data_IF_934629819420
#
_entry.id   IF_934629819420
#
_cell.length_a   1.000
_cell.length_b   1.000
_cell.length_c   1.000
_cell.angle_alpha   90.00
_cell.angle_beta   90.00
_cell.angle_gamma   90.00
#
_symmetry.space_group_name_H-M   'P 1'
#
loop_
_entity.id
_entity.type
_entity.pdbx_description
1 polymer ?
#
# COMPACT_ATOMS: atom_id res chain seq x y z
N UNK A 1 4.99 13.76 -12.82
CA UNK A 1 5.25 12.30 -12.94
C UNK A 1 4.51 11.89 -13.95
N UNK A 2 4.99 10.91 -14.76
CA UNK A 2 4.15 10.18 -15.75
C UNK A 2 3.26 10.03 -15.70
N UNK A 3 2.64 9.46 -16.92
CA UNK A 3 0.94 8.83 -16.41
C UNK A 3 0.90 7.04 -16.27
N UNK A 4 1.61 6.88 -16.37
CA UNK A 4 2.45 5.53 -16.23
C UNK A 4 2.38 5.22 -14.43
N UNK A 5 3.01 5.96 -14.04
CA UNK A 5 4.06 6.15 -12.63
C UNK A 5 2.41 6.25 -11.65
N UNK A 6 1.46 6.92 -12.29
CA UNK A 6 0.32 7.06 -11.70
C UNK A 6 -0.65 5.82 -11.74
N UNK A 7 -0.44 4.89 -12.65
CA UNK A 7 -1.26 4.02 -13.06
C UNK A 7 -0.73 2.40 -12.16
N UNK A 8 0.69 2.59 -11.25
CA UNK A 8 0.73 1.69 -10.56
C UNK A 8 -0.28 1.12 -9.74
N UNK A 9 -0.56 -0.02 -9.40
CA UNK A 9 -1.04 -0.79 -8.14
C UNK A 9 0.40 -0.95 -6.87
N UNK A 10 -0.08 -0.03 -6.31
CA UNK A 10 0.98 -0.03 -4.83
C UNK A 10 0.20 -1.29 -3.30
N UNK A 11 0.80 -1.58 -3.62
CA UNK A 11 0.47 -1.95 -1.52
C UNK A 11 1.16 -1.35 -0.80
N UNK A 12 0.74 -1.14 0.43
CA UNK A 12 1.39 -0.91 1.58
C UNK A 12 1.04 -0.70 2.82
N UNK A 13 1.95 -1.70 3.33
CA UNK A 13 1.74 -2.27 4.86
C UNK A 13 2.46 -1.68 5.47
N UNK A 14 2.16 -1.68 7.27
CA UNK A 14 2.90 -0.68 7.85
C UNK A 14 2.33 -0.83 9.18
N UNK A 15 3.30 -1.42 10.40
CA UNK A 15 3.19 -2.05 11.46
C UNK A 15 3.10 -0.52 12.52
N UNK A 16 1.78 -0.28 13.31
CA UNK A 16 1.57 1.22 14.33
C UNK A 16 2.89 1.22 15.32
N UNK A 17 3.00 -0.23 15.71
CA UNK A 17 4.40 0.25 17.08
C UNK A 17 5.50 -0.01 16.23
N UNK A 18 6.25 -0.12 15.01
CA UNK A 18 7.32 -0.24 14.77
C UNK A 18 7.94 1.25 15.43
N UNK A 19 8.99 0.60 16.03
CA UNK A 19 10.00 1.42 16.79
C UNK A 19 11.50 2.10 15.84
N UNK A 20 11.94 1.21 14.50
CA UNK A 20 12.69 1.80 13.59
C UNK A 20 11.88 2.82 12.65
N UNK A 21 10.73 2.30 11.86
CA UNK A 21 10.61 2.89 10.74
C UNK A 21 8.97 3.16 11.43
N UNK A 22 9.27 4.57 11.51
CA UNK A 22 7.68 4.93 12.60
C UNK A 22 6.96 5.29 11.62
N UNK A 23 5.86 4.95 12.30
CA UNK A 23 4.22 4.58 11.38
C UNK A 23 3.84 6.30 10.94
N UNK A 24 4.67 7.37 11.56
CA UNK A 24 4.32 8.83 10.91
C UNK A 24 5.05 9.04 9.99
N UNK A 25 6.19 8.49 9.55
CA UNK A 25 6.85 8.57 7.85
C UNK A 25 6.27 8.10 7.32
N UNK A 26 5.42 6.79 7.27
CA UNK A 26 4.42 6.00 6.44
C UNK A 26 3.54 6.73 5.93
N UNK A 27 2.64 7.94 7.48
CA UNK A 27 1.32 8.53 6.74
C UNK A 27 2.16 9.62 6.25
N UNK A 28 3.23 10.43 6.24
CA UNK A 28 3.72 11.19 5.47
C UNK A 28 4.23 11.21 4.29
N UNK A 29 4.88 9.68 3.68
CA UNK A 29 5.01 9.16 2.40
C UNK A 29 3.81 9.27 1.73
N UNK A 30 2.76 8.43 2.78
CA UNK A 30 1.31 7.87 1.54
C UNK A 30 0.61 9.36 1.09
N UNK A 31 1.12 10.40 2.20
CA UNK A 31 0.18 11.71 1.93
C UNK A 31 1.33 12.39 0.98
N UNK A 32 2.37 12.06 0.65
CA UNK A 32 3.48 12.60 -0.51
C UNK A 32 3.16 11.95 -1.67
N UNK A 33 2.80 10.76 -1.62
CA UNK A 33 2.35 10.12 -3.15
C UNK A 33 1.24 10.73 -3.41
N UNK A 34 -0.21 11.01 -2.40
CA UNK A 34 -2.04 11.58 -3.10
C UNK A 34 -1.51 13.09 -3.30
N UNK A 35 -0.51 13.99 -2.78
CA UNK A 35 -0.93 15.05 -3.07
C UNK A 35 0.22 16.14 -3.56
N UNK A 36 1.60 15.13 -3.58
CA UNK A 36 2.90 15.43 -4.26
C UNK A 36 3.05 15.06 -5.53
N UNK A 37 2.48 13.85 -5.90
CA UNK A 37 2.74 13.22 -6.86
C UNK A 37 1.24 13.11 -8.01
N UNK A 38 -0.10 13.32 -7.22
CA UNK A 38 -0.85 12.72 -8.02
C UNK A 38 -1.00 11.24 -7.99
N UNK A 39 -0.56 10.39 -6.64
CA UNK A 39 -1.09 8.88 -7.04
C UNK A 39 -2.89 8.68 -6.52
N UNK A 40 -3.56 8.16 -7.01
CA UNK A 40 -5.01 8.33 -6.12
C UNK A 40 -4.91 6.85 -5.58
N UNK A 41 -6.12 6.79 -4.30
CA UNK A 41 -6.50 5.94 -3.67
C UNK A 41 -6.98 4.06 -4.83
N UNK A 42 -6.29 3.51 -4.69
CA UNK A 42 -6.98 2.04 -5.14
C UNK A 42 -8.59 2.62 -4.96
N UNK A 43 -9.44 1.18 -6.02
CA UNK A 43 -11.12 1.53 -5.72
C UNK A 43 -11.34 0.10 -6.30
N UNK A 44 -11.96 -0.38 -6.16
CA UNK A 44 -12.84 -1.71 -6.46
C UNK A 44 -12.99 -1.90 -8.06
N UNK A 45 -13.10 -0.49 -9.02
CA UNK A 45 -13.02 -0.60 -10.64
C UNK A 45 -12.14 -0.23 -11.19
N UNK A 46 -10.68 0.55 -10.31
CA UNK A 46 -9.87 0.80 -10.90
C UNK A 46 -8.78 0.05 -10.04
N UNK A 47 -7.82 -0.87 -9.98
CA UNK A 47 -7.00 -1.28 -9.42
C UNK A 47 -6.03 -0.44 -8.58
N UNK A 48 -5.68 0.54 -9.91
CA UNK A 48 -4.42 1.53 -9.98
C UNK A 48 -4.41 2.30 -8.60
N UNK A 49 -3.00 2.95 -7.88
CA UNK A 49 -3.49 3.94 -7.55
C UNK A 49 -2.33 3.15 -5.67
N UNK A 50 -2.68 3.54 -4.76
CA UNK A 50 -1.97 3.27 -3.52
C UNK A 50 -3.05 2.48 -2.26
N UNK A 51 -3.14 1.52 -1.80
CA UNK A 51 -3.85 0.72 -0.79
C UNK A 51 -3.07 0.55 0.39
N UNK A 52 -3.27 1.41 1.25
CA UNK A 52 -2.61 1.92 2.69
C UNK A 52 -3.48 0.83 3.44
N UNK A 53 -2.49 -0.16 4.08
CA UNK A 53 -3.26 -0.76 5.44
C UNK A 53 -1.87 -0.92 6.90
N UNK A 54 -2.48 -0.25 7.95
CA UNK A 54 -1.88 -0.25 9.21
C UNK A 54 -2.35 -0.98 10.15
N UNK A 55 -1.59 -2.13 10.47
CA UNK A 55 -2.03 -3.18 11.44
C UNK A 55 -1.34 -2.63 12.91
N UNK A 56 -2.46 -2.62 13.53
CA UNK A 56 -2.16 -2.46 14.97
C UNK A 56 -1.60 -3.52 15.79
N UNK A 57 -0.55 -2.57 16.41
CA UNK A 57 0.43 -3.38 17.52
C UNK A 57 1.60 -4.15 16.45
N UNK A 58 1.76 -4.39 15.27
CA UNK A 58 2.58 -4.60 14.41
C UNK A 58 4.23 -3.98 15.05
N UNK A 59 4.63 -4.53 14.80
CA UNK A 59 6.35 -3.83 15.47
C UNK A 59 7.15 -3.88 13.56
N UNK A 60 8.55 -3.65 13.38
CA UNK A 60 8.98 -3.57 12.65
C UNK A 60 9.42 -5.44 12.18
N UNK A 61 8.42 -6.28 11.30
CA UNK A 61 7.88 -7.05 11.03
C UNK A 61 6.59 -7.66 10.29
N UNK A 62 6.15 -8.62 9.86
CA UNK A 62 5.02 -9.04 9.40
C UNK A 62 4.11 -10.03 10.36
N UNK A 63 2.94 -9.48 9.87
CA UNK A 63 1.70 -10.68 10.59
C UNK A 63 0.96 -11.31 9.30
N UNK A 64 0.92 -12.55 10.06
CA UNK A 64 -0.22 -13.48 9.03
C UNK A 64 -1.30 -12.87 8.09
N UNK A 65 -2.17 -11.57 8.70
CA UNK A 65 -3.15 -10.52 8.39
C UNK A 65 -2.33 -9.89 7.28
N UNK A 66 -1.11 -9.23 7.46
CA UNK A 66 -0.61 -8.21 6.45
C UNK A 66 -0.35 -9.72 5.02
N UNK A 67 0.12 -10.72 5.25
CA UNK A 67 0.66 -11.43 4.07
C UNK A 67 -0.63 -12.00 3.52
N UNK A 68 -1.77 -12.05 4.64
CA UNK A 68 -3.50 -12.29 3.71
C UNK A 68 -3.52 -11.56 3.11
N UNK A 69 -3.51 -9.91 3.57
CA UNK A 69 -4.02 -8.99 2.83
C UNK A 69 -2.84 -8.91 1.72
N UNK A 70 -2.09 -8.72 1.60
CA UNK A 70 -0.93 -8.95 0.43
C UNK A 70 -1.26 -10.18 -0.62
N UNK A 71 -1.60 -11.27 -0.11
CA UNK A 71 -2.12 -12.19 -1.40
C UNK A 71 -3.23 -11.74 -2.09
N UNK A 72 -4.19 -11.35 -1.12
CA UNK A 72 -5.47 -11.22 -1.54
C UNK A 72 -5.07 -10.08 -2.77
N UNK A 73 -4.68 -8.63 -2.41
CA UNK A 73 -4.07 -7.34 -3.15
C UNK A 73 -3.32 -8.33 -4.44
N UNK A 74 -2.38 -9.52 -4.57
CA UNK A 74 -1.82 -9.73 -5.57
C UNK A 74 -3.17 -10.49 -6.74
N UNK A 75 -3.92 -11.50 -5.61
CA UNK A 75 -4.90 -11.98 -6.75
C UNK A 75 -5.51 -10.91 -7.72
N UNK A 76 -6.26 -9.64 -6.59
CA UNK A 76 -6.37 -8.40 -8.05
C UNK A 76 -5.94 -8.11 -8.74
N UNK A 77 -4.69 -7.64 -8.71
CA UNK A 77 -3.67 -7.07 -9.56
C UNK A 77 -2.88 -7.69 -10.38
N UNK A 78 -2.58 -9.17 -10.28
CA UNK A 78 -1.93 -9.66 -11.69
C UNK A 78 -2.72 -10.40 -12.40
N UNK A 79 -2.36 -10.32 -13.81
CA UNK A 79 -3.29 -10.93 -14.55
C UNK A 79 -3.54 -12.42 -14.32
N UNK A 80 -4.85 -12.99 -14.40
CA UNK A 80 -4.88 -14.31 -14.80
C UNK A 80 -3.82 -14.62 -15.70
N UNK A 81 -2.84 -15.61 -15.38
CA UNK A 81 -1.78 -16.26 -16.84
C UNK A 81 -2.51 -16.94 -17.20
N UNK A 82 -3.07 -16.97 -19.03
CA UNK A 82 -3.95 -18.35 -19.96
C UNK A 82 -2.79 -19.05 -19.43
#
# INVERSE_FOLDING_TARGET
MNDHAKKLPIFWGHGTNDPLVKFIWAKQSVQFLKEGLGITETTEADQAGIEFHAYNGLVHSASDEEIEDLQAWLEKVLPVNE
#
